data_IF_786716675480
#
_entry.id   IF_786716675480
#
_cell.length_a   1.000
_cell.length_b   1.000
_cell.length_c   1.000
_cell.angle_alpha   90.00
_cell.angle_beta   90.00
_cell.angle_gamma   90.00
#
_symmetry.space_group_name_H-M   'P 1'
#
loop_
_entity.id
_entity.type
_entity.pdbx_description
1 polymer ?
#
# COMPACT_ATOMS: atom_id res chain seq x y z
N UNK A 1 41.00 -18.22 1.14
CA UNK A 1 39.77 -18.52 1.72
C UNK A 1 39.41 -17.46 2.06
N UNK A 2 40.29 -16.46 2.90
CA UNK A 2 39.63 -14.91 3.35
C UNK A 2 39.48 -14.32 2.30
N UNK A 3 39.75 -14.29 1.06
CA UNK A 3 39.27 -13.17 -0.04
C UNK A 3 37.40 -13.60 -0.62
N UNK A 4 37.99 -15.03 -0.40
CA UNK A 4 36.22 -15.82 -0.85
C UNK A 4 35.02 -15.21 -0.12
N UNK A 5 35.45 -14.77 1.17
CA UNK A 5 34.50 -15.01 2.27
C UNK A 5 34.35 -13.57 2.12
N UNK A 6 35.29 -12.67 2.03
CA UNK A 6 34.49 -11.35 1.86
C UNK A 6 34.02 -11.15 0.38
N UNK A 7 34.05 -11.58 -0.93
CA UNK A 7 33.37 -12.00 -1.81
C UNK A 7 32.18 -12.14 -1.87
N UNK A 8 31.61 -13.40 -1.19
CA UNK A 8 30.22 -14.13 -0.86
C UNK A 8 29.71 -12.92 -0.17
N UNK A 9 30.68 -12.35 1.13
CA UNK A 9 29.89 -10.93 1.53
C UNK A 9 29.20 -10.16 1.36
N UNK A 10 29.73 -9.27 0.14
CA UNK A 10 29.69 -7.89 -0.91
C UNK A 10 28.67 -8.50 -1.64
N UNK A 11 28.69 -9.70 -2.56
CA UNK A 11 27.70 -10.26 -3.21
C UNK A 11 26.80 -10.35 -2.57
N UNK A 12 26.24 -10.55 -1.31
CA UNK A 12 25.08 -11.13 -0.46
C UNK A 12 24.26 -10.15 -0.26
N UNK A 13 25.55 -8.96 0.12
CA UNK A 13 24.76 -7.46 0.25
C UNK A 13 24.43 -6.46 -0.57
N UNK A 14 24.77 -6.76 -1.93
CA UNK A 14 24.94 -6.33 -3.11
C UNK A 14 23.48 -6.60 -3.67
N UNK A 15 23.11 -7.83 -3.68
CA UNK A 15 22.17 -8.64 -3.88
C UNK A 15 20.71 -8.07 -3.14
N UNK A 16 21.06 -8.09 -2.22
CA UNK A 16 19.78 -7.70 -1.42
C UNK A 16 19.53 -6.16 -1.08
N UNK A 17 20.16 -5.53 -2.05
CA UNK A 17 20.02 -3.96 -1.91
C UNK A 17 18.64 -3.54 -3.14
N UNK A 18 18.04 -2.72 -2.41
CA UNK A 18 16.80 -2.26 -3.08
C UNK A 18 15.48 -3.40 -3.18
N UNK A 19 15.48 -4.60 -2.53
CA UNK A 19 14.32 -5.46 -2.21
C UNK A 19 13.25 -5.14 -2.03
N UNK A 20 13.35 -4.18 -0.90
CA UNK A 20 12.42 -3.65 0.33
C UNK A 20 11.12 -2.35 -0.94
N UNK A 21 11.86 -1.66 -1.76
CA UNK A 21 11.68 -0.68 -2.37
C UNK A 21 11.28 -1.68 -3.56
N UNK A 22 11.34 -2.61 -4.31
CA UNK A 22 10.90 -3.39 -5.17
C UNK A 22 9.89 -4.09 -4.84
N UNK A 23 9.57 -4.74 -3.78
CA UNK A 23 8.24 -5.35 -2.97
C UNK A 23 7.21 -4.03 -2.51
N UNK A 24 7.61 -3.06 -1.94
CA UNK A 24 7.19 -1.77 -1.77
C UNK A 24 6.39 -1.78 -2.97
N UNK A 25 6.77 -1.36 -4.02
CA UNK A 25 6.06 -0.99 -5.31
C UNK A 25 5.64 -2.32 -6.28
N UNK A 26 5.35 -3.57 -5.76
CA UNK A 26 5.14 -4.75 -6.36
C UNK A 26 4.19 -4.75 -6.02
N UNK A 27 3.12 -4.80 -6.75
CA UNK A 27 1.47 -4.67 -7.19
C UNK A 27 0.91 -3.87 -8.04
N UNK A 28 -0.74 -3.68 -7.70
CA UNK A 28 -1.54 -2.85 -8.49
C UNK A 28 -1.19 -1.53 -8.47
N UNK A 29 -1.09 -0.57 -8.84
CA UNK A 29 -1.33 0.79 -8.66
C UNK A 29 -2.71 1.47 -8.54
N UNK A 30 -3.33 1.59 -7.39
CA UNK A 30 -4.95 2.11 -7.52
C UNK A 30 -4.87 3.63 -8.09
N UNK A 31 -3.58 4.31 -8.16
CA UNK A 31 -3.45 5.60 -8.73
C UNK A 31 -3.82 5.63 -10.31
N UNK A 32 -3.87 4.37 -10.93
CA UNK A 32 -3.27 4.59 -11.86
C UNK A 32 -5.13 3.56 -12.78
N UNK A 33 -6.01 3.64 -11.70
CA UNK A 33 -7.79 3.40 -12.15
C UNK A 33 -8.47 4.33 -11.68
N UNK A 34 -8.87 5.25 -12.52
CA UNK A 34 -9.00 6.15 -12.42
C UNK A 34 -10.83 6.04 -12.53
N UNK A 35 -11.34 5.03 -12.92
CA UNK A 35 -13.02 4.84 -13.20
C UNK A 35 -13.56 3.61 -11.66
N UNK A 36 -14.50 3.71 -11.55
CA UNK A 36 -15.43 2.75 -11.06
C UNK A 36 -15.65 1.62 -12.01
N UNK A 37 -15.46 1.47 -13.05
CA UNK A 37 -15.93 -0.03 -13.97
C UNK A 37 -14.75 -0.12 -14.16
N UNK A 38 -13.35 -0.01 -14.10
CA UNK A 38 -12.00 -0.41 -13.91
C UNK A 38 -11.99 -1.12 -12.62
N UNK A 39 -12.18 -0.61 -11.18
CA UNK A 39 -11.73 -1.15 -9.95
C UNK A 39 -13.25 -2.16 -9.95
N UNK A 40 -14.57 -1.98 -10.38
CA UNK A 40 -15.30 -3.00 -10.30
C UNK A 40 -14.48 -4.32 -11.08
N UNK A 41 -14.10 -4.23 -12.56
CA UNK A 41 -13.54 -5.36 -12.97
C UNK A 41 -12.57 -6.24 -12.65
N UNK A 42 -11.40 -5.27 -11.76
CA UNK A 42 -10.31 -5.64 -11.12
C UNK A 42 -10.35 -6.15 -10.31
N UNK A 43 -11.40 -5.66 -9.27
CA UNK A 43 -11.36 -6.39 -7.70
C UNK A 43 -12.73 -6.77 -7.58
N UNK A 44 -13.65 -6.67 -8.67
CA UNK A 44 -15.21 -7.10 -7.96
C UNK A 44 -16.39 -6.88 -7.58
N UNK A 45 -17.45 -6.93 -7.41
CA UNK A 45 -18.38 -6.18 -6.75
C UNK A 45 -18.14 -5.37 -5.08
N UNK A 46 -18.29 -4.31 -5.26
CA UNK A 46 -18.18 -3.74 -4.12
C UNK A 46 -18.45 -4.75 -2.74
N UNK A 47 -17.88 -4.39 -1.28
CA UNK A 47 -18.25 -5.53 0.25
C UNK A 47 -19.33 -4.17 0.55
N UNK A 48 -19.60 -3.00 0.42
CA UNK A 48 -20.59 -2.11 0.63
C UNK A 48 -20.41 -0.93 -0.01
N UNK A 49 -21.26 -0.32 0.07
CA UNK A 49 -22.09 1.13 -0.74
C UNK A 49 -22.30 2.34 0.38
N UNK A 50 -21.65 3.49 0.67
CA UNK A 50 -22.07 4.53 1.00
C UNK A 50 -21.90 5.87 0.70
N UNK A 51 -23.17 6.70 0.52
CA UNK A 51 -23.53 7.85 -0.38
C UNK A 51 -23.30 9.13 0.86
N UNK A 52 -22.52 9.61 0.45
CA UNK A 52 -21.89 10.83 0.96
C UNK A 52 -22.10 12.31 -0.21
N UNK A 53 -22.22 13.25 0.62
CA UNK A 53 -22.77 14.58 -0.35
C UNK A 53 -21.95 14.53 -1.19
N UNK A 54 -20.69 14.29 -0.67
CA UNK A 54 -19.21 14.20 -2.27
C UNK A 54 -19.12 13.49 -2.83
N UNK A 55 -19.88 12.35 -3.06
CA UNK A 55 -19.75 11.35 -4.00
C UNK A 55 -20.14 9.89 -3.08
N UNK A 56 -19.40 8.52 -3.74
CA UNK A 56 -20.23 7.39 -3.39
C UNK A 56 -18.72 6.58 -2.76
N UNK A 57 -18.78 6.53 -1.82
CA UNK A 57 -17.37 5.26 -0.92
C UNK A 57 -17.71 4.06 -1.18
N UNK A 58 -17.45 3.51 -1.82
CA UNK A 58 -17.14 1.80 -1.89
C UNK A 58 -16.17 0.96 -1.11
N UNK A 59 -16.29 0.14 -0.49
CA UNK A 59 -15.42 -0.75 -0.13
C UNK A 59 -15.10 -2.12 -0.53
N UNK A 60 -13.85 -2.46 -0.72
CA UNK A 60 -13.40 -3.56 -1.62
C UNK A 60 -12.64 -4.54 -0.66
N UNK A 61 -12.12 -5.82 -1.11
CA UNK A 61 -11.16 -6.95 -0.38
C UNK A 61 -10.73 -7.06 -1.53
N UNK A 62 -9.52 -7.16 -1.50
CA UNK A 62 -8.06 -7.82 -1.99
C UNK A 62 -7.37 -8.41 -1.46
N UNK A 63 -6.63 -9.65 -2.24
CA UNK A 63 -5.39 -10.65 -1.60
C UNK A 63 -4.31 -10.41 -2.59
N UNK A 64 -4.45 -8.88 -3.28
CA UNK A 64 -3.17 -9.08 -3.93
C UNK A 64 -2.71 -7.58 -3.67
N UNK A 65 -1.10 -7.50 -3.49
CA UNK A 65 -0.63 -6.66 -2.93
C UNK A 65 -1.11 -5.26 -3.63
N UNK A 66 -1.21 -3.66 -3.28
CA UNK A 66 -1.24 -3.01 -3.66
C UNK A 66 -0.22 -2.68 -3.58
N UNK A 67 0.28 -1.72 -4.29
CA UNK A 67 1.85 -0.54 -4.42
C UNK A 67 1.48 0.32 -3.51
N UNK A 68 2.54 0.75 -3.06
CA UNK A 68 2.86 1.92 -2.16
C UNK A 68 3.87 2.97 -2.47
N UNK A 69 3.92 3.25 -3.72
CA UNK A 69 4.84 4.38 -4.50
C UNK A 69 5.54 4.97 -3.45
N UNK A 70 5.04 6.00 -2.80
CA UNK A 70 5.56 6.70 -1.62
C UNK A 70 6.38 6.00 -0.81
N UNK A 71 6.10 5.21 -0.64
CA UNK A 71 6.93 4.26 0.76
C UNK A 71 8.07 3.12 0.36
N UNK A 72 7.72 3.17 -1.58
CA UNK A 72 9.15 2.23 -2.12
C UNK A 72 10.37 3.60 -2.44
N UNK A 73 9.95 5.05 -2.42
CA UNK A 73 10.40 6.03 -2.63
C UNK A 73 11.17 6.13 -1.55
N UNK A 74 9.95 6.24 -0.24
CA UNK A 74 10.95 6.51 0.75
C UNK A 74 12.36 5.13 1.24
N UNK A 75 12.30 3.64 1.00
CA UNK A 75 13.05 3.20 0.96
C UNK A 75 14.02 3.40 0.16
N UNK A 76 14.08 3.59 -0.66
CA UNK A 76 15.28 4.05 -1.90
C UNK A 76 15.69 5.52 -1.06
N UNK A 77 15.06 6.05 -0.49
CA UNK A 77 15.82 7.40 0.19
C UNK A 77 17.37 6.71 1.59
N UNK A 78 16.19 5.83 2.13
CA UNK A 78 16.84 5.58 3.42
C UNK A 78 17.59 4.27 2.92
N UNK A 79 17.85 4.01 2.10
CA UNK A 79 19.17 2.67 1.36
C UNK A 79 19.96 3.70 1.16
N UNK A 80 20.22 4.87 -0.08
CA UNK A 80 21.03 5.98 0.04
C UNK A 80 21.55 6.26 1.15
N UNK A 81 20.98 6.93 2.26
CA UNK A 81 21.49 7.72 3.17
C UNK A 81 22.14 6.40 4.77
N UNK A 82 21.99 5.43 4.57
CA UNK A 82 21.97 4.69 5.55
C UNK A 82 23.25 3.34 4.50
N UNK A 83 23.42 3.39 3.40
CA UNK A 83 24.52 2.74 2.47
C UNK A 83 23.55 1.08 2.73
N UNK A 84 22.29 0.73 2.41
CA UNK A 84 21.76 -0.03 2.52
C UNK A 84 21.93 -1.49 4.23
N UNK A 85 22.17 -0.29 4.79
CA UNK A 85 21.92 -1.23 6.83
C UNK A 85 20.64 -1.83 7.13
N UNK A 86 19.54 -0.66 6.70
CA UNK A 86 18.63 -1.06 6.97
C UNK A 86 18.05 -2.17 6.48
N UNK A 87 18.25 -2.52 5.16
CA UNK A 87 17.66 -3.15 4.23
C UNK A 87 17.44 -4.54 4.55
N UNK A 88 18.23 -5.40 5.22
CA UNK A 88 17.50 -6.54 5.44
C UNK A 88 16.46 -6.45 6.21
N UNK A 89 16.03 -5.68 7.66
CA UNK A 89 14.80 -5.71 8.09
C UNK A 89 13.90 -4.86 7.31
N UNK A 90 13.73 -4.10 6.66
CA UNK A 90 13.06 -3.42 5.69
C UNK A 90 12.20 -4.59 4.39
N UNK A 91 13.24 -4.96 4.41
CA UNK A 91 12.93 -6.29 3.53
C UNK A 91 11.85 -7.32 3.67
N UNK A 92 12.52 -7.68 5.47
CA UNK A 92 11.67 -8.66 5.91
C UNK A 92 10.58 -8.65 6.42
N UNK A 93 10.64 -7.14 6.80
CA UNK A 93 9.07 -6.38 7.40
C UNK A 93 7.89 -6.58 5.68
N UNK A 94 8.62 -5.99 5.13
CA UNK A 94 7.59 -5.92 3.44
C UNK A 94 7.55 -7.25 3.08
N UNK A 95 8.20 -8.33 2.99
CA UNK A 95 7.95 -9.88 2.79
C UNK A 95 6.97 -10.47 3.56
N UNK A 96 7.01 -10.27 4.86
CA UNK A 96 6.05 -10.49 5.79
C UNK A 96 4.81 -10.19 5.84
N UNK A 97 4.43 -8.68 5.35
CA UNK A 97 3.39 -7.83 4.77
C UNK A 97 2.87 -8.24 3.73
N UNK A 98 3.58 -8.20 2.46
CA UNK A 98 3.57 -9.40 1.53
C UNK A 98 2.63 -10.52 1.49
N UNK A 99 3.00 -11.11 2.50
CA UNK A 99 2.83 -12.69 2.42
C UNK A 99 1.37 -12.78 3.23
N UNK A 100 1.34 -11.58 4.43
CA UNK A 100 0.00 -11.69 4.83
C UNK A 100 -1.12 -10.96 4.28
N UNK A 101 -1.15 -10.00 3.36
CA UNK A 101 -1.85 -9.40 2.65
C UNK A 101 -2.29 -10.56 1.39
N UNK A 102 -1.28 -11.23 0.93
CA UNK A 102 -1.64 -12.27 -0.01
C UNK A 102 -2.79 -13.56 0.37
N UNK A 103 -2.22 -14.07 2.13
CA UNK A 103 -3.01 -15.28 2.54
C UNK A 103 -4.53 -14.46 3.44
N UNK A 104 -4.90 -13.59 3.82
CA UNK A 104 -5.53 -12.78 4.52
C UNK A 104 -6.37 -12.23 3.48
N UNK A 105 -5.75 -11.10 2.42
CA UNK A 105 -6.34 -9.82 2.10
C UNK A 105 -6.75 -8.66 3.09
N UNK A 106 -6.88 -7.72 2.29
CA UNK A 106 -6.72 -6.33 2.63
C UNK A 106 -7.95 -5.32 2.43
N UNK A 107 -8.87 -4.86 3.30
CA UNK A 107 -10.11 -3.87 2.78
C UNK A 107 -9.17 -2.74 2.54
N UNK A 108 -9.91 -2.06 1.20
CA UNK A 108 -9.48 -0.98 0.86
C UNK A 108 -10.91 -0.22 0.77
N UNK A 109 -10.79 1.31 0.76
CA UNK A 109 -12.36 2.47 0.50
C UNK A 109 -11.72 2.81 -0.34
N UNK A 110 -12.57 3.29 -1.63
CA UNK A 110 -12.55 4.69 -2.52
C UNK A 110 -13.86 5.58 -2.39
N UNK A 111 -13.14 6.40 -2.60
CA UNK A 111 -14.09 7.56 -2.79
C UNK A 111 -14.27 7.94 -4.23
N UNK A 112 -15.33 8.01 -4.86
CA UNK A 112 -15.81 8.30 -6.03
C UNK A 112 -16.73 9.34 -6.25
N UNK A 113 -16.35 10.17 -6.93
CA UNK A 113 -17.08 11.72 -7.41
C UNK A 113 -18.09 10.91 -7.81
N UNK A 114 -19.28 12.03 -8.07
CA UNK A 114 -20.57 12.27 -9.01
C UNK A 114 -20.36 11.64 -10.27
N UNK A 115 -19.34 12.06 -10.83
CA UNK A 115 -19.17 11.27 -12.18
C UNK A 115 -18.71 9.34 -12.17
N UNK A 116 -18.47 9.20 -10.79
CA UNK A 116 -17.94 7.85 -11.24
C UNK A 116 -16.18 8.05 -11.47
N UNK A 117 -15.44 8.98 -11.19
CA UNK A 117 -14.22 8.91 -11.00
C UNK A 117 -13.49 8.69 -9.41
N UNK A 118 -12.39 8.16 -9.31
CA UNK A 118 -11.66 7.84 -8.16
C UNK A 118 -11.04 9.29 -7.71
N UNK A 119 -11.52 9.69 -6.59
CA UNK A 119 -11.18 10.91 -6.04
C UNK A 119 -9.84 10.45 -5.03
N UNK A 120 -10.06 9.33 -4.10
CA UNK A 120 -8.84 9.43 -2.91
C UNK A 120 -9.69 7.57 -2.81
N UNK A 121 -8.22 7.41 -2.59
CA UNK A 121 -7.96 5.68 -1.97
C UNK A 121 -7.71 5.67 -0.09
N UNK A 122 -8.50 4.81 0.63
CA UNK A 122 -8.12 4.62 1.83
C UNK A 122 -7.92 3.38 2.14
N UNK A 123 -6.75 3.31 2.91
CA UNK A 123 -6.28 1.58 3.12
C UNK A 123 -6.11 1.29 4.69
N UNK A 124 -6.75 0.35 5.12
CA UNK A 124 -6.74 -0.11 6.21
C UNK A 124 -5.76 -0.64 6.59
N UNK A 125 -5.30 -0.80 7.78
CA UNK A 125 -4.62 -2.12 8.15
C UNK A 125 -5.32 -2.67 9.36
N UNK A 126 -5.65 -3.59 9.38
CA UNK A 126 -6.46 -4.47 10.88
C UNK A 126 -6.02 -3.61 11.83
N UNK A 127 -7.11 -3.46 12.88
CA UNK A 127 -7.71 -3.24 14.17
C UNK A 127 -7.56 -1.10 14.27
N UNK A 128 -7.81 -0.33 13.46
CA UNK A 128 -8.27 0.75 13.68
C UNK A 128 -9.50 1.26 12.42
N UNK A 129 -10.26 -0.05 13.16
CA UNK A 129 -12.03 0.58 12.86
C UNK A 129 -12.74 1.83 13.46
N UNK A 130 -11.76 2.63 13.35
CA UNK A 130 -12.33 3.85 13.30
C UNK A 130 -14.05 3.96 12.81
N UNK A 131 -14.57 3.60 13.53
CA UNK A 131 -16.30 4.02 12.88
C UNK A 131 -16.39 5.02 12.14
N UNK A 132 -16.85 5.08 10.79
CA UNK A 132 -17.53 6.18 10.19
C UNK A 132 -17.94 7.27 10.54
N UNK A 133 -18.73 7.02 11.86
CA UNK A 133 -19.37 8.08 12.57
C UNK A 133 -18.41 8.95 13.18
N UNK A 134 -17.01 8.79 12.81
CA UNK A 134 -16.43 10.03 13.45
C UNK A 134 -16.14 10.72 12.79
N UNK A 135 -15.65 10.89 11.19
CA UNK A 135 -15.40 11.65 10.44
C UNK A 135 -16.99 13.28 10.53
N UNK A 136 -17.74 12.80 10.60
CA UNK A 136 -18.50 14.03 10.28
C UNK A 136 -18.75 15.38 11.44
N UNK A 137 -17.73 14.95 12.68
CA UNK A 137 -17.77 15.69 13.75
C UNK A 137 -16.40 16.55 13.91
N UNK A 138 -15.63 16.55 12.87
CA UNK A 138 -14.17 17.10 13.45
C UNK A 138 -14.25 18.71 12.36
N UNK A 139 -15.12 18.40 10.87
CA UNK A 139 -15.30 20.02 10.52
C UNK A 139 -16.31 21.03 10.69
N UNK A 140 -16.58 21.05 11.91
CA UNK A 140 -17.50 21.84 12.51
C UNK A 140 -17.61 22.58 13.90
N UNK A 141 -16.47 22.82 14.31
CA UNK A 141 -15.67 23.31 15.49
C UNK A 141 -14.79 24.38 14.73
N UNK A 142 -14.18 24.63 13.87
CA UNK A 142 -13.05 26.03 13.52
C UNK A 142 -14.06 27.19 12.52
N UNK A 143 -15.09 27.53 13.24
CA UNK A 143 -15.26 28.79 12.66
C UNK A 143 -15.36 30.48 14.04
#
# INVERSE_FOLDING_TARGET
MRFLCGILSTVWAISALGCSALIANAGIDLEQIDTRELIVQEFGQPLSVHYTEDGTIESFHTRRKIAEPLKAAGYCMEFGMLLGVYEPKSTAVEVGLFTWNSVIGRDFRILFDQSGNAVRYELYFDDDDLPVSQLETQNVTDE
#
